data_IF_603644270026
#
_entry.id   IF_603644270026
#
_cell.length_a   1.000
_cell.length_b   1.000
_cell.length_c   1.000
_cell.angle_alpha   90.00
_cell.angle_beta   90.00
_cell.angle_gamma   90.00
#
_symmetry.space_group_name_H-M   'P 1'
#
loop_
_entity.id
_entity.type
_entity.pdbx_description
1 polymer ?
#
# COMPACT_ATOMS: atom_id res chain seq x y z
N UNK A 1 -34.59 53.11 -34.85
CA UNK A 1 -34.55 51.49 -35.60
C UNK A 1 -33.11 51.51 -36.17
N UNK A 2 -31.99 51.07 -35.28
CA UNK A 2 -31.45 49.73 -35.91
C UNK A 2 -30.76 49.81 -34.71
N UNK A 3 -30.13 48.83 -34.42
CA UNK A 3 -28.79 48.19 -33.32
C UNK A 3 -29.26 47.47 -32.26
N UNK A 4 -30.53 46.75 -32.06
CA UNK A 4 -30.98 46.00 -31.26
C UNK A 4 -30.85 44.36 -31.72
N UNK A 5 -30.39 43.84 -32.32
CA UNK A 5 -30.27 42.54 -32.45
C UNK A 5 -29.20 41.67 -32.44
N UNK A 6 -28.23 41.90 -31.94
CA UNK A 6 -26.75 41.11 -32.04
C UNK A 6 -26.51 40.65 -30.44
N UNK A 7 -27.52 40.32 -29.76
CA UNK A 7 -27.35 39.58 -28.29
C UNK A 7 -27.68 38.38 -27.89
N UNK A 8 -28.54 37.51 -29.12
CA UNK A 8 -29.16 36.36 -29.16
C UNK A 8 -28.48 35.17 -29.66
N UNK A 9 -26.71 35.13 -29.38
CA UNK A 9 -26.21 33.88 -29.84
C UNK A 9 -25.46 33.18 -29.03
N UNK A 10 -24.93 33.68 -27.73
CA UNK A 10 -23.76 32.83 -26.93
C UNK A 10 -24.94 32.62 -25.40
N UNK A 11 -26.15 31.80 -26.49
CA UNK A 11 -26.47 30.67 -25.61
C UNK A 11 -24.89 29.36 -25.54
N UNK A 12 -24.22 29.90 -24.69
CA UNK A 12 -23.35 28.07 -24.50
C UNK A 12 -24.41 27.07 -24.83
N UNK A 13 -23.69 26.60 -25.11
CA UNK A 13 -23.76 24.52 -25.12
C UNK A 13 -22.99 24.40 -23.81
N UNK A 14 -23.73 24.71 -22.56
CA UNK A 14 -23.50 23.55 -21.86
C UNK A 14 -23.53 22.39 -22.04
N UNK A 15 -22.46 21.96 -22.72
CA UNK A 15 -21.81 20.40 -22.39
C UNK A 15 -21.92 19.54 -21.33
N UNK A 16 -23.39 19.27 -20.84
CA UNK A 16 -23.37 18.26 -19.66
C UNK A 16 -22.14 17.34 -20.88
N UNK A 17 -21.32 17.45 -20.14
CA UNK A 17 -20.26 16.39 -20.52
C UNK A 17 -20.86 14.81 -19.80
N UNK A 18 -21.52 14.08 -20.05
CA UNK A 18 -22.20 13.19 -19.57
C UNK A 18 -20.47 12.17 -18.74
N UNK A 19 -20.56 12.58 -17.49
CA UNK A 19 -19.21 12.31 -16.93
C UNK A 19 -19.89 10.53 -16.76
N UNK A 20 -19.78 9.73 -17.57
CA UNK A 20 -20.05 8.25 -17.47
C UNK A 20 -18.15 7.78 -17.92
N UNK A 21 -18.30 6.98 -16.65
CA UNK A 21 -16.97 6.10 -16.84
C UNK A 21 -17.38 4.73 -17.11
N UNK A 22 -16.89 3.78 -17.69
CA UNK A 22 -17.53 2.33 -18.16
C UNK A 22 -16.02 1.63 -17.98
N UNK A 23 -15.25 0.35 -17.27
CA UNK A 23 -14.82 -0.63 -16.94
C UNK A 23 -15.30 -1.53 -18.05
N UNK A 24 -14.51 -2.23 -19.23
CA UNK A 24 -15.05 -3.21 -19.45
C UNK A 24 -14.71 -4.65 -18.97
N UNK A 25 -15.22 -5.95 -18.89
CA UNK A 25 -15.00 -7.07 -18.47
C UNK A 25 -13.33 -7.50 -18.61
N UNK A 26 -12.60 -7.64 -17.65
CA UNK A 26 -11.49 -8.45 -17.52
C UNK A 26 -10.40 -7.18 -17.46
N UNK A 27 -10.72 -6.42 -17.72
CA UNK A 27 -9.65 -5.15 -17.94
C UNK A 27 -9.19 -4.60 -16.93
N UNK A 28 -8.60 -3.67 -16.96
CA UNK A 28 -8.00 -2.69 -15.87
C UNK A 28 -8.16 -1.12 -16.69
N UNK A 29 -8.75 -0.27 -15.69
CA UNK A 29 -8.40 1.12 -16.28
C UNK A 29 -8.26 2.12 -15.09
N UNK A 30 -7.29 2.91 -15.24
CA UNK A 30 -6.44 3.74 -14.42
C UNK A 30 -7.20 4.77 -14.66
N UNK A 31 -7.77 5.57 -14.01
CA UNK A 31 -8.62 6.76 -13.75
C UNK A 31 -8.15 8.02 -14.29
N UNK A 32 -7.76 8.75 -15.25
CA UNK A 32 -6.80 9.41 -15.45
C UNK A 32 -7.32 11.12 -15.35
N UNK A 33 -7.37 11.62 -13.70
CA UNK A 33 -7.87 12.58 -13.29
C UNK A 33 -6.38 13.17 -12.84
N UNK A 34 -6.79 14.64 -12.40
CA UNK A 34 -5.44 15.31 -12.28
C UNK A 34 -6.11 16.33 -10.66
N UNK A 35 -7.73 16.31 -10.71
CA UNK A 35 -7.85 16.96 -9.52
C UNK A 35 -8.26 15.85 -8.10
N UNK A 36 -8.27 16.78 -6.93
CA UNK A 36 -8.61 15.90 -5.90
C UNK A 36 -10.43 15.76 -5.51
N UNK A 37 -10.97 15.79 -6.54
CA UNK A 37 -12.91 16.13 -6.24
C UNK A 37 -13.02 15.54 -7.70
N UNK A 38 -13.96 14.61 -7.71
CA UNK A 38 -14.21 14.24 -8.85
C UNK A 38 -15.99 13.90 -8.67
N UNK A 39 -16.82 13.81 -9.82
CA UNK A 39 -18.25 13.90 -10.13
C UNK A 39 -19.01 12.89 -11.05
N UNK A 40 -19.58 11.98 -10.91
CA UNK A 40 -19.48 11.15 -11.97
C UNK A 40 -21.49 10.70 -11.94
N UNK A 41 -21.65 11.40 -13.05
CA UNK A 41 -23.35 10.55 -13.52
C UNK A 41 -23.31 8.97 -13.06
N UNK A 42 -22.46 8.27 -13.68
CA UNK A 42 -22.49 7.13 -14.09
C UNK A 42 -21.35 6.40 -14.22
N UNK A 43 -20.82 5.45 -12.87
CA UNK A 43 -19.30 4.42 -12.90
C UNK A 43 -20.01 2.87 -13.13
N UNK A 44 -19.65 2.79 -14.11
CA UNK A 44 -19.78 0.84 -14.80
C UNK A 44 -18.47 0.64 -14.39
N UNK A 45 -18.27 -0.52 -13.81
CA UNK A 45 -17.35 -1.60 -13.54
C UNK A 45 -17.79 -2.83 -14.03
N UNK A 46 -17.49 -3.39 -14.90
CA UNK A 46 -18.26 -4.78 -14.90
C UNK A 46 -17.17 -5.70 -14.29
N UNK A 47 -17.67 -7.06 -14.90
CA UNK A 47 -17.37 -8.40 -14.16
C UNK A 47 -15.65 -8.84 -14.07
N UNK A 48 -14.96 -9.09 -12.96
CA UNK A 48 -13.38 -9.13 -13.09
C UNK A 48 -13.18 -7.96 -13.85
N UNK A 49 -13.50 -6.69 -13.76
CA UNK A 49 -12.69 -5.29 -14.33
C UNK A 49 -11.99 -5.09 -12.62
N UNK A 50 -11.40 -3.94 -13.12
CA UNK A 50 -10.60 -3.39 -11.86
C UNK A 50 -10.12 -1.81 -12.47
N UNK A 51 -11.16 -0.90 -11.09
CA UNK A 51 -10.64 0.49 -11.75
C UNK A 51 -9.82 0.61 -10.47
N UNK A 52 -8.92 1.21 -11.21
CA UNK A 52 -7.72 2.09 -10.70
C UNK A 52 -7.86 3.44 -9.72
N UNK A 53 -8.42 4.42 -9.02
CA UNK A 53 -8.13 5.88 -8.65
C UNK A 53 -6.95 6.09 -8.21
N UNK A 54 -6.65 7.33 -8.53
CA UNK A 54 -5.03 7.67 -8.19
C UNK A 54 -4.60 8.26 -6.88
N UNK A 55 -4.35 8.91 -6.03
CA UNK A 55 -3.54 8.97 -4.94
C UNK A 55 -3.86 10.73 -4.38
N UNK A 56 -4.20 11.27 -5.38
CA UNK A 56 -4.31 12.51 -5.64
C UNK A 56 -6.07 12.83 -5.79
N UNK A 57 -6.54 11.86 -5.71
CA UNK A 57 -8.25 11.58 -5.30
C UNK A 57 -8.61 11.47 -4.07
N UNK A 58 -9.20 12.80 -3.73
CA UNK A 58 -10.07 12.61 -2.09
C UNK A 58 -11.36 12.21 -1.99
N UNK A 59 -11.99 12.79 -2.67
CA UNK A 59 -13.70 12.53 -3.22
C UNK A 59 -13.97 11.77 -4.69
N UNK A 60 -14.54 11.08 -4.40
CA UNK A 60 -15.36 10.10 -5.47
C UNK A 60 -17.19 10.63 -5.12
N UNK A 61 -17.66 11.28 -6.07
CA UNK A 61 -19.27 11.28 -5.91
C UNK A 61 -19.60 11.08 -7.23
N UNK A 62 -20.73 9.75 -6.87
CA UNK A 62 -21.15 8.68 -8.56
C UNK A 62 -22.84 8.42 -7.86
N UNK A 63 -23.67 9.31 -9.31
CA UNK A 63 -24.51 9.30 -8.78
C UNK A 63 -25.34 7.95 -8.91
N UNK A 64 -24.57 7.32 -10.43
CA UNK A 64 -25.28 5.58 -10.31
C UNK A 64 -23.81 4.90 -10.65
N UNK A 65 -23.89 3.90 -9.30
CA UNK A 65 -22.39 3.27 -9.15
C UNK A 65 -23.14 1.52 -9.75
N UNK A 66 -22.43 0.97 -10.70
CA UNK A 66 -22.36 -0.64 -11.14
C UNK A 66 -21.52 -1.61 -10.90
N UNK A 67 -21.14 -2.15 -10.03
CA UNK A 67 -20.52 -3.11 -9.79
C UNK A 67 -20.58 -4.26 -10.72
N UNK A 68 -20.19 -5.00 -11.14
CA UNK A 68 -19.66 -6.66 -11.58
C UNK A 68 -19.77 -7.43 -10.80
N UNK A 69 -19.93 -8.40 -11.30
CA UNK A 69 -19.09 -10.00 -10.57
C UNK A 69 -17.67 -9.62 -10.38
N UNK A 70 -16.77 -10.24 -8.97
CA UNK A 70 -15.95 -9.63 -8.70
C UNK A 70 -15.57 -8.66 -9.06
N UNK A 71 -16.17 -7.20 -9.47
CA UNK A 71 -15.48 -6.16 -10.12
C UNK A 71 -14.45 -5.66 -8.62
N UNK A 72 -13.50 -5.10 -8.91
CA UNK A 72 -12.65 -4.22 -8.09
C UNK A 72 -12.59 -2.91 -8.67
N UNK A 73 -12.30 -2.10 -7.50
CA UNK A 73 -11.96 -0.18 -6.90
C UNK A 73 -11.15 -0.23 -6.36
N UNK A 74 -9.74 -0.32 -6.65
CA UNK A 74 -8.36 0.07 -6.38
C UNK A 74 -8.16 1.43 -5.87
N UNK A 75 -7.73 1.70 -4.80
CA UNK A 75 -7.57 3.35 -4.66
C UNK A 75 -5.74 3.30 -4.41
N UNK A 76 -5.41 4.04 -4.80
CA UNK A 76 -3.58 4.17 -4.43
C UNK A 76 -3.48 4.96 -3.42
N UNK A 77 -2.13 4.39 -2.61
CA UNK A 77 -2.27 4.45 -1.29
C UNK A 77 -1.61 5.91 -1.09
N UNK A 78 -2.24 7.27 -0.10
CA UNK A 78 -1.80 8.30 0.29
C UNK A 78 -1.99 8.08 2.05
N UNK A 79 -1.65 9.59 2.27
CA UNK A 79 -1.73 10.29 4.01
C UNK A 79 -3.41 10.41 4.35
N UNK A 80 -3.52 10.75 2.36
CA UNK A 80 -5.51 12.16 2.94
C UNK A 80 -6.28 10.51 2.72
N UNK A 81 -6.84 11.16 3.79
CA UNK A 81 -8.41 10.15 3.63
C UNK A 81 -9.05 10.24 1.96
N UNK A 82 -9.40 8.99 1.88
CA UNK A 82 -10.90 9.22 0.90
C UNK A 82 -12.23 9.00 0.98
N UNK A 83 -13.10 9.61 0.23
CA UNK A 83 -14.32 9.44 0.42
C UNK A 83 -15.05 9.40 -0.93
N UNK A 84 -15.72 7.88 -0.79
CA UNK A 84 -16.74 7.90 -1.81
C UNK A 84 -18.33 7.72 -0.99
N UNK A 85 -19.13 8.21 -2.11
CA UNK A 85 -20.12 8.86 -2.18
C UNK A 85 -20.93 8.54 -3.38
N UNK A 86 -22.18 7.46 -2.86
CA UNK A 86 -22.31 6.59 -3.90
C UNK A 86 -24.28 7.10 -3.86
N UNK A 87 -25.15 7.62 -4.75
CA UNK A 87 -26.67 8.03 -4.29
C UNK A 87 -27.06 6.88 -4.77
N UNK A 88 -26.88 6.09 -5.77
CA UNK A 88 -27.75 4.95 -6.15
C UNK A 88 -26.56 3.81 -6.68
N UNK A 89 -26.69 2.56 -6.36
CA UNK A 89 -25.85 1.44 -6.44
C UNK A 89 -26.47 -0.03 -6.61
N UNK A 90 -25.83 -0.80 -7.43
CA UNK A 90 -25.71 -2.02 -7.41
C UNK A 90 -24.58 -2.34 -7.17
N UNK A 91 -24.32 -3.30 -6.75
CA UNK A 91 -22.87 -3.93 -6.36
C UNK A 91 -23.00 -5.54 -6.19
N UNK A 92 -22.63 -6.30 -7.22
CA UNK A 92 -22.62 -7.92 -7.33
C UNK A 92 -21.88 -8.41 -6.17
N UNK A 93 -22.18 -9.72 -6.29
CA UNK A 93 -21.37 -10.32 -5.28
C UNK A 93 -19.89 -10.31 -5.62
N UNK A 94 -18.88 -10.48 -4.51
CA UNK A 94 -17.27 -10.29 -5.04
C UNK A 94 -17.06 -8.79 -5.24
N UNK A 95 -17.95 -8.39 -5.13
CA UNK A 95 -17.15 -6.66 -5.12
C UNK A 95 -16.39 -6.12 -4.27
N UNK A 96 -15.00 -5.65 -4.63
CA UNK A 96 -14.07 -5.40 -4.05
C UNK A 96 -13.28 -3.78 -4.41
N UNK A 97 -13.65 -3.35 -2.67
CA UNK A 97 -12.89 -1.82 -2.83
C UNK A 97 -11.91 -1.98 -1.63
N UNK A 98 -10.84 -1.49 -2.30
CA UNK A 98 -9.13 -1.13 -2.01
C UNK A 98 -9.07 -0.22 -1.43
N UNK A 99 -7.83 0.30 -0.52
CA UNK A 99 -7.19 1.50 -0.08
C UNK A 99 -6.25 1.00 0.74
N UNK A 100 -5.55 -0.32 0.70
CA UNK A 100 -4.77 -0.51 1.30
C UNK A 100 -2.85 0.08 1.11
N UNK A 101 -2.37 -0.21 2.72
CA UNK A 101 -1.04 0.85 2.50
C UNK A 101 -0.45 0.29 1.44
N UNK A 102 0.96 1.12 1.72
CA UNK A 102 2.19 0.31 0.42
C UNK A 102 3.20 0.10 1.32
N UNK A 103 3.51 -1.02 0.97
CA UNK A 103 5.05 -2.12 1.61
C UNK A 103 6.35 -0.53 1.87
N UNK A 104 7.11 -0.67 2.82
CA UNK A 104 8.11 -0.37 3.45
C UNK A 104 9.00 -0.61 2.68
N UNK A 105 10.23 0.01 1.83
CA UNK A 105 10.93 -0.52 1.62
C UNK A 105 12.52 0.09 2.54
N UNK A 106 14.05 0.04 1.94
CA UNK A 106 15.15 0.73 2.66
C UNK A 106 14.87 2.15 2.40
N UNK A 107 14.18 2.63 1.42
CA UNK A 107 14.48 4.09 1.59
C UNK A 107 12.78 4.74 2.21
N UNK A 108 12.24 4.17 2.56
CA UNK A 108 11.04 4.79 2.61
C UNK A 108 10.19 3.98 3.45
N UNK A 109 9.70 4.28 4.91
CA UNK A 109 8.55 3.74 5.33
C UNK A 109 7.17 2.93 4.74
N UNK A 110 6.78 1.81 5.65
CA UNK A 110 5.46 1.40 5.11
C UNK A 110 4.49 2.81 4.94
N UNK A 111 3.76 3.01 4.15
CA UNK A 111 2.30 3.41 4.46
C UNK A 111 0.82 2.75 5.60
N UNK A 112 -0.07 3.69 5.77
CA UNK A 112 -0.81 3.02 6.43
C UNK A 112 -2.05 2.86 5.66
N UNK A 113 -3.19 2.17 5.74
CA UNK A 113 -4.25 1.82 5.09
C UNK A 113 -4.62 3.12 4.89
N UNK A 114 -5.13 3.63 3.72
CA UNK A 114 -5.95 5.22 3.40
C UNK A 114 -7.20 4.87 3.87
N UNK A 115 -7.58 5.59 4.97
CA UNK A 115 -8.52 6.07 5.45
C UNK A 115 -9.91 6.31 4.67
N UNK A 116 -11.27 5.52 4.74
CA UNK A 116 -12.36 5.46 3.61
C UNK A 116 -13.60 5.81 4.70
N UNK A 117 -14.24 6.94 4.43
CA UNK A 117 -15.67 7.21 4.69
C UNK A 117 -16.23 6.99 3.08
N UNK A 118 -17.06 5.84 3.53
CA UNK A 118 -17.79 5.55 2.55
C UNK A 118 -19.65 5.85 2.97
N UNK A 119 -20.13 6.76 2.16
CA UNK A 119 -21.94 6.84 2.13
C UNK A 119 -22.04 6.27 1.10
N UNK A 120 -23.23 5.26 1.09
CA UNK A 120 -24.54 4.63 0.29
C UNK A 120 -25.63 4.89 0.66
N UNK A 121 -26.09 5.76 -0.18
CA UNK A 121 -27.68 5.95 0.07
C UNK A 121 -28.53 5.08 -0.61
N UNK A 122 -28.42 4.88 -1.89
CA UNK A 122 -30.02 3.68 -1.82
C UNK A 122 -28.87 2.75 -3.01
N UNK A 123 -28.26 1.93 -2.16
CA UNK A 123 -27.29 0.44 -2.69
C UNK A 123 -27.87 -0.62 -2.55
N UNK A 124 -28.01 -1.49 -3.40
CA UNK A 124 -28.17 -3.13 -3.49
C UNK A 124 -26.76 -3.82 -3.09
N UNK A 125 -27.00 -4.43 -2.08
CA UNK A 125 -25.09 -5.24 -1.77
C UNK A 125 -25.49 -6.64 -1.94
N UNK A 126 -24.85 -7.24 -2.99
CA UNK A 126 -24.88 -8.52 -2.48
C UNK A 126 -23.88 -9.37 -1.79
N UNK A 127 -22.49 -8.63 -1.94
CA UNK A 127 -21.49 -9.00 -1.21
C UNK A 127 -20.07 -7.89 -1.59
N UNK A 128 -19.69 -7.12 -0.26
CA UNK A 128 -18.83 -6.02 -0.81
C UNK A 128 -17.96 -6.55 0.51
N UNK A 129 -16.55 -6.60 -0.06
CA UNK A 129 -15.55 -6.60 0.66
C UNK A 129 -14.74 -5.29 0.94
N UNK A 130 -14.26 -4.66 1.60
CA UNK A 130 -13.69 -3.70 1.68
C UNK A 130 -12.13 -4.13 2.49
N UNK A 131 -10.99 -3.23 1.81
CA UNK A 131 -9.81 -3.85 2.39
C UNK A 131 -8.70 -2.58 2.54
N UNK A 132 -8.41 -2.01 3.91
CA UNK A 132 -7.64 -1.07 4.65
C UNK A 132 -6.46 -1.64 5.14
N UNK A 133 -5.61 -2.25 4.63
CA UNK A 133 -4.72 -3.33 5.68
C UNK A 133 -3.64 -2.33 5.72
N UNK A 134 -2.83 -1.89 6.56
CA UNK A 134 -1.60 -1.46 6.74
C UNK A 134 -0.29 -1.76 6.06
N UNK A 135 0.45 -0.97 5.69
CA UNK A 135 1.55 -1.41 4.37
C UNK A 135 2.79 -2.43 5.73
N UNK A 136 3.49 -3.65 5.02
CA UNK A 136 3.99 -4.25 5.60
C UNK A 136 5.67 -3.30 6.06
N UNK A 137 6.15 -3.65 6.88
CA UNK A 137 7.86 -3.31 7.29
C UNK A 137 8.63 -3.45 6.15
N UNK A 138 9.62 -2.41 5.86
CA UNK A 138 10.69 -3.39 5.10
C UNK A 138 11.81 -4.01 5.91
N UNK A 139 12.35 -4.97 5.51
CA UNK A 139 13.19 -6.31 6.03
C UNK A 139 14.69 -5.26 6.81
N UNK A 140 15.24 -5.64 7.63
CA UNK A 140 16.19 -5.31 8.35
C UNK A 140 17.51 -5.67 7.21
N UNK A 141 18.56 -4.81 7.20
CA UNK A 141 19.38 -5.38 6.15
C UNK A 141 20.16 -6.28 6.49
N UNK A 142 20.88 -7.16 5.91
CA UNK A 142 22.06 -7.91 6.57
C UNK A 142 23.35 -7.74 6.41
N UNK A 143 24.15 -8.17 7.52
CA UNK A 143 25.13 -7.59 8.04
C UNK A 143 26.57 -8.67 6.56
N UNK A 144 27.31 -7.81 6.42
CA UNK A 144 28.19 -7.99 5.71
C UNK A 144 29.31 -8.83 6.19
N UNK A 145 29.75 -9.91 5.63
CA UNK A 145 30.29 -11.24 5.76
C UNK A 145 31.77 -10.60 6.28
N UNK A 146 33.07 -10.87 7.23
CA UNK A 146 34.43 -10.45 7.19
C UNK A 146 34.73 -11.11 6.37
N UNK A 147 36.22 -10.35 6.06
CA UNK A 147 37.10 -11.06 4.92
C UNK A 147 37.74 -11.71 5.82
N UNK A 148 38.64 -12.83 5.47
CA UNK A 148 39.43 -13.63 5.57
C UNK A 148 40.69 -13.54 5.93
N UNK A 149 41.15 -13.71 6.64
CA UNK A 149 43.16 -13.34 6.84
C UNK A 149 43.89 -13.58 6.07
N UNK A 150 44.99 -13.37 5.34
CA UNK A 150 45.90 -13.66 4.61
C UNK A 150 46.80 -14.94 5.77
N UNK A 151 47.46 -15.98 4.83
CA UNK A 151 48.37 -16.91 5.35
C UNK A 151 50.07 -15.97 5.50
N UNK A 152 50.69 -16.65 6.67
CA UNK A 152 51.56 -16.25 6.96
C UNK A 152 52.81 -16.72 5.97
N UNK A 153 53.60 -15.58 5.55
CA UNK A 153 54.56 -16.03 4.52
C UNK A 153 55.88 -16.76 5.39
N UNK A 154 56.55 -17.39 4.38
CA UNK A 154 58.07 -18.36 5.27
C UNK A 154 59.19 -17.40 4.80
N UNK A 155 59.05 -16.48 4.50
CA UNK A 155 59.92 -15.16 4.63
C UNK A 155 59.95 -14.09 5.94
N UNK A 156 58.71 -13.44 5.95
CA UNK A 156 58.53 -13.27 7.64
C UNK A 156 57.08 -13.16 7.41
N UNK A 157 56.51 -13.58 7.97
CA UNK A 157 54.89 -13.78 8.06
C UNK A 157 54.43 -14.29 9.18
N UNK A 158 54.09 -13.74 10.39
CA UNK A 158 52.49 -14.23 10.87
C UNK A 158 51.38 -14.16 10.27
N UNK A 159 50.40 -14.91 10.35
CA UNK A 159 49.27 -15.05 9.09
C UNK A 159 48.39 -13.88 10.09
N UNK A 160 47.48 -12.89 9.07
CA UNK A 160 46.58 -11.77 9.97
C UNK A 160 45.61 -12.66 10.24
N UNK A 161 44.60 -12.07 11.10
CA UNK A 161 43.26 -12.39 11.86
C UNK A 161 42.32 -12.74 10.76
N UNK A 162 41.32 -13.13 10.48
CA UNK A 162 40.10 -12.63 10.18
C UNK A 162 39.40 -11.26 10.49
N UNK A 163 38.56 -11.06 9.69
CA UNK A 163 37.64 -9.88 9.85
C UNK A 163 36.25 -10.06 10.61
N UNK A 164 36.24 -9.34 11.67
CA UNK A 164 34.77 -9.29 12.30
C UNK A 164 33.56 -9.55 11.01
N UNK A 165 32.68 -10.19 10.78
CA UNK A 165 31.27 -10.14 10.21
C UNK A 165 30.46 -8.67 10.89
N UNK A 166 29.99 -7.94 10.26
CA UNK A 166 28.59 -6.92 10.39
C UNK A 166 27.56 -7.25 10.86
N UNK A 167 27.38 -6.22 12.32
CA UNK A 167 25.90 -6.45 12.74
C UNK A 167 24.94 -5.99 12.26
N UNK A 168 23.90 -7.05 11.45
CA UNK A 168 22.44 -6.82 10.62
C UNK A 168 21.54 -5.33 11.05
N UNK A 169 21.00 -4.53 10.25
CA UNK A 169 19.79 -4.03 10.27
C UNK A 169 18.78 -4.60 11.42
N UNK A 170 17.62 -3.89 12.14
CA UNK A 170 16.40 -4.28 12.19
C UNK A 170 15.53 -4.37 11.53
N UNK A 171 14.47 -5.18 11.60
CA UNK A 171 12.90 -4.89 10.55
C UNK A 171 12.92 -3.23 11.00
N UNK A 172 12.01 -2.94 10.26
CA UNK A 172 10.92 -2.18 10.04
C UNK A 172 9.45 -2.08 10.43
N UNK A 173 9.12 -0.96 11.67
CA UNK A 173 8.01 -1.54 11.71
C UNK A 173 6.62 -1.86 10.61
N UNK A 174 5.82 -2.28 10.87
CA UNK A 174 4.65 -2.30 9.87
C UNK A 174 3.52 -1.36 10.01
N UNK A 175 2.75 -0.29 8.99
CA UNK A 175 1.89 0.61 8.85
C UNK A 175 1.05 0.27 10.06
N UNK A 176 0.10 0.96 10.18
CA UNK A 176 -1.31 1.37 10.78
C UNK A 176 -2.56 0.36 9.33
N UNK A 177 -3.45 0.53 9.99
CA UNK A 177 -4.54 -0.31 9.53
C UNK A 177 -5.51 1.34 9.30
N UNK A 178 -6.46 1.01 8.31
CA UNK A 178 -6.78 2.54 8.06
C UNK A 178 -8.26 2.28 8.71
N UNK A 179 -8.80 3.52 9.01
CA UNK A 179 -10.04 4.12 9.54
C UNK A 179 -11.23 3.83 8.39
N UNK A 180 -12.19 3.06 8.57
CA UNK A 180 -13.30 2.72 7.75
C UNK A 180 -14.78 3.46 8.65
N UNK A 181 -15.21 4.23 7.69
CA UNK A 181 -16.49 5.09 8.33
C UNK A 181 -17.34 5.11 7.02
N UNK A 182 -18.50 4.29 7.73
CA UNK A 182 -19.80 3.85 6.86
C UNK A 182 -21.08 4.40 7.11
N UNK A 183 -21.35 5.53 5.81
CA UNK A 183 -22.23 6.36 6.42
C UNK A 183 -23.76 5.92 5.34
N UNK A 184 -24.79 4.91 6.09
CA UNK A 184 -25.52 4.23 5.19
C UNK A 184 -27.12 3.91 5.87
N UNK A 185 -27.91 4.17 5.22
CA UNK A 185 -29.67 4.09 5.50
C UNK A 185 -29.45 2.95 7.09
N UNK A 186 -30.75 3.11 7.77
CA UNK A 186 -31.07 2.61 8.65
C UNK A 186 -31.05 1.15 8.47
N UNK A 187 -32.04 0.82 7.40
CA UNK A 187 -32.22 -0.51 6.81
C UNK A 187 -30.94 -1.17 5.98
N UNK A 188 -30.17 -0.80 6.29
CA UNK A 188 -28.70 -1.56 5.35
C UNK A 188 -28.05 -2.69 6.26
N UNK A 189 -28.15 -3.88 5.51
CA UNK A 189 -27.71 -5.07 6.09
C UNK A 189 -25.87 -5.21 6.03
N UNK A 190 -25.92 -4.81 7.40
CA UNK A 190 -24.58 -5.33 7.82
C UNK A 190 -23.73 -6.59 7.56
N UNK A 191 -24.78 -7.34 7.41
CA UNK A 191 -23.92 -8.75 7.12
C UNK A 191 -23.56 -9.29 5.72
N UNK A 192 -23.96 -8.41 4.60
CA UNK A 192 -23.25 -8.39 2.92
C UNK A 192 -21.82 -7.47 2.93
N UNK A 193 -21.50 -6.75 4.15
CA UNK A 193 -20.02 -6.34 4.38
C UNK A 193 -19.42 -6.46 5.09
N UNK A 194 -18.16 -6.60 4.49
CA UNK A 194 -17.02 -7.72 4.74
C UNK A 194 -15.93 -6.78 4.45
N UNK A 195 -14.99 -6.29 5.81
CA UNK A 195 -14.11 -5.31 5.93
C UNK A 195 -12.88 -5.94 6.73
N UNK A 196 -11.35 -5.79 6.06
CA UNK A 196 -10.18 -5.96 6.35
C UNK A 196 -9.08 -4.77 7.34
N UNK A 197 -9.20 -4.72 8.03
CA UNK A 197 -8.48 -3.26 8.79
C UNK A 197 -6.95 -3.79 9.32
N UNK A 198 -6.56 -4.69 9.54
CA UNK A 198 -5.23 -5.44 10.29
C UNK A 198 -4.07 -4.27 9.92
N UNK A 199 -3.36 -3.82 10.76
CA UNK A 199 -2.41 -3.44 10.72
C UNK A 199 -0.99 -4.62 9.67
N UNK A 200 0.11 -3.55 9.28
CA UNK A 200 0.67 -4.30 8.11
C UNK A 200 1.63 -5.01 9.54
N UNK A 201 2.33 -5.67 8.86
CA UNK A 201 3.18 -6.86 9.23
C UNK A 201 4.40 -6.53 9.52
N UNK A 202 5.39 -6.25 11.02
CA UNK A 202 6.63 -6.15 10.93
C UNK A 202 7.67 -6.88 9.85
N UNK A 203 8.48 -5.94 9.50
CA UNK A 203 9.58 -6.55 8.63
C UNK A 203 10.54 -7.93 9.19
N UNK A 204 10.93 -8.18 8.86
CA UNK A 204 12.03 -9.68 8.88
C UNK A 204 12.90 -8.81 9.35
N UNK A 205 13.79 -9.46 10.22
CA UNK A 205 15.20 -9.17 10.91
C UNK A 205 16.35 -9.47 9.91
N UNK A 206 17.31 -8.90 9.78
CA UNK A 206 18.60 -8.76 9.08
C UNK A 206 19.08 -9.91 9.53
N UNK A 207 20.02 -10.77 8.64
CA UNK A 207 20.96 -11.78 9.11
C UNK A 207 22.46 -11.22 9.29
N UNK A 208 22.79 -11.25 10.69
CA UNK A 208 24.34 -11.41 11.01
C UNK A 208 25.44 -11.72 9.67
N UNK A 209 26.10 -10.94 9.58
CA UNK A 209 27.57 -11.45 9.18
C UNK A 209 27.92 -12.47 9.71
N UNK A 210 28.85 -13.19 8.86
CA UNK A 210 29.80 -14.90 9.70
C UNK A 210 30.79 -13.75 9.41
N UNK A 211 32.02 -14.14 10.65
CA UNK A 211 33.15 -13.81 10.68
C UNK A 211 33.96 -14.39 9.46
N UNK A 212 35.12 -13.69 9.18
CA UNK A 212 36.20 -14.38 7.93
C UNK A 212 37.20 -14.99 8.92
N UNK A 213 37.57 -16.11 8.02
CA UNK A 213 38.34 -16.93 8.79
C UNK A 213 39.52 -16.73 8.90
N UNK A 214 40.34 -16.94 9.82
CA UNK A 214 41.71 -16.65 10.17
C UNK A 214 42.88 -17.26 9.28
N UNK A 215 43.87 -16.55 8.64
CA UNK A 215 44.78 -16.63 7.91
C UNK A 215 45.46 -18.36 8.24
N UNK A 216 45.79 -19.06 7.37
CA UNK A 216 46.12 -20.02 7.49
C UNK A 216 47.75 -20.33 8.20
N UNK A 217 47.75 -21.51 9.14
CA UNK A 217 49.21 -22.13 9.30
C UNK A 217 49.74 -22.17 7.98
N UNK A 218 51.23 -21.64 7.89
CA UNK A 218 52.19 -22.71 6.96
C UNK A 218 53.59 -23.03 7.89
N UNK A 219 53.71 -24.41 6.52
CA UNK A 219 54.43 -25.19 7.43
C UNK A 219 55.78 -24.67 6.66
N UNK A 220 56.67 -23.76 7.37
CA UNK A 220 57.90 -23.85 6.54
C UNK A 220 59.10 -24.84 6.85
N UNK A 221 60.42 -24.94 6.35
CA UNK A 221 61.19 -25.30 6.09
C UNK A 221 61.87 -25.71 7.90
N UNK A 222 62.08 -24.71 8.72
CA UNK A 222 62.55 -24.97 9.80
C UNK A 222 61.75 -24.59 11.07
N UNK A 223 60.74 -23.77 10.69
CA UNK A 223 59.46 -23.70 11.56
C UNK A 223 57.90 -23.62 11.35
N UNK A 224 57.16 -23.07 12.09
CA UNK A 224 55.29 -23.32 11.42
C UNK A 224 55.40 -22.12 11.84
N UNK A 225 54.67 -21.24 10.97
CA UNK A 225 53.47 -19.99 11.08
C UNK A 225 52.59 -20.14 11.95
N UNK A 226 52.47 -19.12 13.23
CA UNK A 226 51.03 -18.97 13.64
C UNK A 226 50.41 -18.78 12.65
N UNK A 227 48.66 -19.35 13.04
CA UNK A 227 47.47 -19.19 12.04
C UNK A 227 47.00 -18.11 12.79
N UNK A 228 46.28 -17.00 11.96
CA UNK A 228 45.03 -16.38 12.03
C UNK A 228 43.93 -16.74 13.17
N UNK A 229 43.58 -15.45 14.14
CA UNK A 229 42.42 -15.81 15.01
C UNK A 229 41.27 -15.80 13.51
N UNK A 230 39.97 -16.58 13.52
CA UNK A 230 38.91 -15.82 12.99
C UNK A 230 38.45 -14.89 13.53
N UNK A 231 37.49 -14.51 12.98
CA UNK A 231 37.24 -13.66 12.69
C UNK A 231 35.39 -13.67 13.84
N UNK A 232 34.53 -12.56 14.34
CA UNK A 232 33.46 -13.03 15.23
C UNK A 232 32.03 -12.81 14.26
N UNK A 233 31.09 -13.69 14.20
CA UNK A 233 30.30 -13.35 13.76
C UNK A 233 29.50 -11.96 14.57
N UNK A 234 28.71 -11.31 13.76
CA UNK A 234 27.74 -10.21 13.88
C UNK A 234 26.46 -10.59 14.82
N UNK A 235 26.25 -9.57 15.15
CA UNK A 235 24.54 -9.38 15.66
C UNK A 235 23.95 -9.60 14.85
N UNK A 236 22.39 -10.45 14.98
CA UNK A 236 21.69 -10.38 13.79
C UNK A 236 20.40 -9.30 14.52
N UNK A 237 19.52 -9.01 13.33
CA UNK A 237 18.96 -7.71 13.77
C UNK A 237 17.65 -8.53 14.35
N UNK A 238 16.44 -7.27 14.94
CA UNK A 238 15.36 -7.80 15.77
C UNK A 238 14.38 -7.79 14.33
N UNK A 239 13.25 -8.21 14.50
CA UNK A 239 11.98 -8.07 13.88
C UNK A 239 10.87 -6.95 14.31
N UNK A 240 10.61 -6.18 13.00
CA UNK A 240 10.28 -4.90 13.16
C UNK A 240 8.71 -5.55 14.66
N UNK A 241 7.87 -4.45 14.83
CA UNK A 241 7.01 -4.50 15.65
C UNK A 241 5.40 -4.26 13.92
N UNK A 242 4.73 -5.48 14.48
CA UNK A 242 3.07 -5.50 13.76
C UNK A 242 2.34 -3.82 14.09
N UNK A 243 2.25 -3.18 12.34
CA UNK A 243 1.20 -2.35 13.01
C UNK A 243 0.22 -2.36 13.69
N UNK A 244 -0.75 -1.40 14.24
CA UNK A 244 -1.87 -0.94 14.96
C UNK A 244 -2.95 -1.47 14.05
N UNK A 245 -4.14 -2.16 14.06
CA UNK A 245 -5.38 -2.15 13.99
C UNK A 245 -6.03 -1.11 13.34
N UNK A 246 -6.99 -0.67 12.24
CA UNK A 246 -7.99 0.25 12.45
C UNK A 246 -8.87 0.08 13.08
N UNK A 247 -10.13 0.98 12.52
CA UNK A 247 -11.30 0.43 14.04
C UNK A 247 -12.34 1.13 11.68
N UNK A 248 -13.60 0.35 12.36
CA UNK A 248 -14.81 0.46 11.93
C UNK A 248 -15.82 1.49 12.63
N UNK A 249 -16.63 2.04 12.20
CA UNK A 249 -17.28 3.22 12.43
C UNK A 249 -18.77 2.98 11.34
N UNK A 250 -19.46 2.79 11.72
CA UNK A 250 -20.82 3.27 10.93
C UNK A 250 -21.56 4.25 11.90
N UNK A 251 -22.15 5.13 10.84
CA UNK A 251 -22.93 6.55 11.24
C UNK A 251 -24.09 6.48 10.12
N UNK A 252 -25.66 6.95 10.65
CA UNK A 252 -26.19 7.32 10.17
C UNK A 252 -26.28 8.24 9.26
N UNK A 253 -26.79 7.88 7.50
CA UNK A 253 -26.78 9.37 6.71
C UNK A 253 -27.35 10.26 7.36
N UNK A 254 -26.51 11.14 7.30
CA UNK A 254 -27.17 12.54 7.49
C UNK A 254 -27.65 13.10 6.06
N UNK A 255 -28.90 14.25 5.98
CA UNK A 255 -29.18 14.92 5.33
C UNK A 255 -28.38 15.57 4.70
N UNK A 256 -27.91 15.93 3.08
CA UNK A 256 -27.12 16.86 2.34
C UNK A 256 -27.68 18.03 2.92
N UNK A 257 -27.45 19.61 3.49
CA UNK A 257 -27.56 20.53 3.46
C UNK A 257 -27.14 21.28 1.94
N UNK A 258 -28.11 21.06 0.96
CA UNK A 258 -26.91 21.74 0.08
C UNK A 258 -27.27 23.06 0.14
#
# INVERSE_FOLDING_TARGET
MRNLCWLALLSCSWALADTQVKVEANTLLRLPVSGATLVLARLEVAEHATLLLPANLNELRVTELLLGRDAHIGIAPSTQGFRLVVLHGDLAAGSHISTRGAAGSSKKPALAGRDLNLRLENVRLSDLTVDLRGGAGAAGQHGQNGLAGEAGGCLWGQASDGENGQSAGNGQPGAAGGQLRLEVPADFDPQALKYSLQGGAGGAAGAAGQGGRGGAVNNCLLYDTVGGNAGQTGAAGKAGSSGPDGSFKRVPLTPISL
#
